data_IF_906569581539
#
_entry.id   IF_906569581539
#
_cell.length_a   1.000
_cell.length_b   1.000
_cell.length_c   1.000
_cell.angle_alpha   90.00
_cell.angle_beta   90.00
_cell.angle_gamma   90.00
#
_symmetry.space_group_name_H-M   'P 1'
#
loop_
_entity.id
_entity.type
_entity.pdbx_description
1 polymer ?
#
# COMPACT_ATOMS: atom_id res chain seq x y z
N UNK A 1 36.38 37.72 16.74
CA UNK A 1 36.77 36.35 16.28
C UNK A 1 35.68 35.04 17.24
N UNK A 2 35.30 35.30 18.19
CA UNK A 2 34.11 34.57 18.73
C UNK A 2 32.33 34.65 17.79
N UNK A 3 32.64 36.15 17.59
CA UNK A 3 31.28 36.67 16.77
C UNK A 3 30.76 35.68 15.40
N UNK A 4 32.07 35.90 14.35
CA UNK A 4 32.21 35.21 12.99
C UNK A 4 32.31 33.88 13.63
N UNK A 5 32.86 33.29 14.07
CA UNK A 5 32.46 31.64 14.62
C UNK A 5 31.44 31.14 14.92
N UNK A 6 30.86 31.75 15.98
CA UNK A 6 29.04 31.82 16.46
C UNK A 6 28.22 31.77 15.50
N UNK A 7 28.15 32.82 14.61
CA UNK A 7 27.93 32.97 13.06
C UNK A 7 27.92 32.11 11.75
N UNK A 8 28.84 31.40 11.92
CA UNK A 8 29.16 30.06 11.03
C UNK A 8 28.93 29.20 11.43
N UNK A 9 28.88 28.70 12.87
CA UNK A 9 28.16 27.69 13.25
C UNK A 9 26.38 27.51 13.28
N UNK A 10 26.07 29.12 13.81
CA UNK A 10 24.57 29.11 13.49
C UNK A 10 23.89 28.94 12.04
N UNK A 11 24.97 29.33 10.93
CA UNK A 11 24.76 29.34 9.60
C UNK A 11 24.54 27.70 9.52
N UNK A 12 25.60 26.93 9.82
CA UNK A 12 25.70 25.29 9.49
C UNK A 12 24.80 24.43 10.15
N UNK A 13 24.44 25.22 11.16
CA UNK A 13 23.02 24.36 11.78
C UNK A 13 22.05 24.34 11.28
N UNK A 14 21.54 26.01 10.68
CA UNK A 14 20.37 26.25 10.24
C UNK A 14 20.47 25.50 8.77
N UNK A 15 21.88 25.04 8.07
CA UNK A 15 21.59 24.32 6.72
C UNK A 15 21.18 22.70 7.15
N UNK A 16 21.57 22.03 8.24
CA UNK A 16 21.36 21.06 8.79
C UNK A 16 20.21 20.98 8.74
N UNK A 17 19.21 21.62 9.67
CA UNK A 17 17.71 21.60 10.07
C UNK A 17 17.03 21.84 8.79
N UNK A 18 16.98 22.45 7.85
CA UNK A 18 16.95 22.90 6.52
C UNK A 18 17.12 21.30 5.70
N UNK A 19 18.07 20.60 5.71
CA UNK A 19 18.45 19.68 5.05
C UNK A 19 17.45 18.21 5.48
N UNK A 20 17.52 18.08 6.91
CA UNK A 20 16.57 17.22 7.63
C UNK A 20 15.02 16.91 7.32
N UNK A 21 14.71 18.57 7.56
CA UNK A 21 13.52 18.65 7.11
C UNK A 21 12.54 18.36 5.89
N UNK A 22 13.86 18.76 4.32
CA UNK A 22 13.61 18.47 3.22
C UNK A 22 13.68 16.93 3.20
N UNK A 23 14.50 16.46 3.51
CA UNK A 23 14.74 14.81 3.82
C UNK A 23 13.23 13.96 4.26
N UNK A 24 12.76 14.60 5.35
CA UNK A 24 11.55 14.32 6.40
C UNK A 24 10.55 14.12 5.46
N UNK A 25 10.08 15.41 4.65
CA UNK A 25 8.84 15.60 3.28
C UNK A 25 9.13 15.21 2.27
N UNK A 26 10.44 14.36 2.01
CA UNK A 26 10.25 13.77 0.46
C UNK A 26 9.74 12.52 1.07
N UNK A 27 10.62 11.86 2.36
CA UNK A 27 9.85 10.65 3.25
C UNK A 27 8.60 11.03 3.05
N UNK A 28 7.59 11.80 3.45
CA UNK A 28 6.50 11.36 3.88
C UNK A 28 5.63 11.98 2.38
N UNK A 29 6.34 12.45 1.02
CA UNK A 29 5.70 12.20 -0.27
C UNK A 29 5.71 10.72 -0.31
N UNK A 30 7.06 9.99 -0.41
CA UNK A 30 6.89 8.62 -0.71
C UNK A 30 5.94 8.12 0.54
N UNK A 31 5.65 8.35 1.18
CA UNK A 31 4.34 7.63 1.75
C UNK A 31 3.34 8.00 1.67
N UNK A 32 2.83 9.00 0.92
CA UNK A 32 1.43 9.34 0.66
C UNK A 32 1.23 8.79 -1.05
N UNK A 33 2.32 8.44 -1.35
CA UNK A 33 2.21 7.69 -2.80
C UNK A 33 2.06 6.43 -2.52
N UNK A 34 1.67 5.58 -1.01
CA UNK A 34 2.08 4.13 -0.63
C UNK A 34 1.07 2.94 -0.85
N UNK A 35 -0.20 3.76 -1.30
CA UNK A 35 -1.24 2.88 -1.98
C UNK A 35 -2.54 3.65 -3.41
N UNK A 36 -1.47 3.98 -4.08
CA UNK A 36 -2.20 5.00 -5.24
C UNK A 36 -3.49 3.76 -5.59
N UNK A 37 -4.66 4.56 -5.71
CA UNK A 37 -5.44 3.75 -6.49
C UNK A 37 -5.71 3.95 -7.70
N UNK A 38 -5.13 3.37 -8.84
CA UNK A 38 -5.32 3.39 -10.31
C UNK A 38 -6.58 2.62 -11.02
N UNK A 39 -7.08 3.82 -11.50
CA UNK A 39 -8.41 2.90 -12.62
C UNK A 39 -7.92 2.53 -13.73
N UNK A 40 -8.52 1.39 -14.31
CA UNK A 40 -7.44 1.00 -15.31
C UNK A 40 -9.32 1.00 -16.19
N UNK A 41 -10.07 1.01 -15.73
CA UNK A 41 -11.39 1.15 -16.27
C UNK A 41 -12.63 1.15 -15.66
N UNK A 42 -14.03 1.71 -15.73
CA UNK A 42 -14.55 2.10 -15.12
C UNK A 42 -14.86 1.36 -14.15
N UNK A 43 -14.96 -0.28 -13.92
CA UNK A 43 -15.16 -1.34 -12.88
C UNK A 43 -14.05 -1.65 -12.26
N UNK A 44 -12.65 -1.32 -12.61
CA UNK A 44 -11.59 -1.55 -11.91
C UNK A 44 -10.73 -0.82 -11.57
N UNK A 45 -10.74 -0.79 -10.16
CA UNK A 45 -8.84 -0.76 -9.84
C UNK A 45 -7.99 -1.23 -9.28
N UNK A 46 -6.50 -0.26 -9.40
CA UNK A 46 -5.91 -1.56 -9.29
C UNK A 46 -5.11 -0.63 -8.10
N UNK A 47 -4.10 -0.94 -7.47
CA UNK A 47 -3.51 -0.50 -6.07
C UNK A 47 -1.64 -1.75 -5.97
N UNK A 48 -1.17 -1.10 -6.27
CA UNK A 48 0.50 -1.51 -6.12
C UNK A 48 0.64 -1.20 -4.54
N UNK A 49 1.50 -2.82 -4.23
CA UNK A 49 1.67 -2.51 -2.61
C UNK A 49 3.21 -2.95 -2.91
N UNK A 50 4.33 -2.08 -2.12
CA UNK A 50 5.43 -2.03 -2.32
C UNK A 50 6.22 -2.26 -1.29
N UNK A 51 7.11 -2.57 -0.91
CA UNK A 51 7.35 -2.55 0.65
C UNK A 51 7.12 -3.47 1.64
N UNK A 52 7.25 -2.93 2.69
CA UNK A 52 6.45 -3.34 4.02
C UNK A 52 5.44 -3.36 4.35
N UNK A 53 3.79 -3.47 4.48
CA UNK A 53 3.10 -3.57 4.80
C UNK A 53 2.56 -3.17 6.21
N UNK A 54 3.04 -2.21 6.95
CA UNK A 54 2.57 -2.17 8.39
C UNK A 54 1.27 -1.37 8.36
N UNK A 55 1.83 -1.15 10.03
CA UNK A 55 0.15 -0.93 10.16
C UNK A 55 -0.82 0.67 10.13
N UNK A 56 0.09 1.22 9.50
CA UNK A 56 -0.03 2.73 9.10
C UNK A 56 -0.93 2.68 7.75
N UNK A 57 0.20 1.75 7.03
CA UNK A 57 -0.20 1.48 5.47
C UNK A 57 -1.22 0.72 5.29
N UNK A 58 -1.57 -0.06 5.91
CA UNK A 58 -3.16 -0.73 6.12
C UNK A 58 -4.29 0.05 5.93
N UNK A 59 -4.14 0.97 6.88
CA UNK A 59 -5.11 1.82 7.34
C UNK A 59 -5.21 3.00 6.04
N UNK A 60 -4.56 3.30 5.76
CA UNK A 60 -4.48 4.26 4.37
C UNK A 60 -4.79 3.41 3.25
N UNK A 61 -4.25 2.05 2.76
CA UNK A 61 -5.02 1.34 1.95
C UNK A 61 -6.33 1.31 2.38
N UNK A 62 -6.90 1.10 2.93
CA UNK A 62 -8.65 0.75 3.73
C UNK A 62 -9.15 1.96 3.25
N UNK A 63 -8.95 3.14 3.91
CA UNK A 63 -9.44 4.11 3.59
C UNK A 63 -9.43 4.80 2.41
N UNK A 64 -8.37 4.39 1.01
CA UNK A 64 -7.98 4.95 -0.04
C UNK A 64 -8.74 4.02 -1.09
N UNK A 65 -8.94 2.98 -0.26
CA UNK A 65 -9.90 1.52 -1.23
C UNK A 65 -11.54 1.99 -1.29
N UNK A 66 -11.67 1.95 -0.04
CA UNK A 66 -12.96 2.18 0.06
C UNK A 66 -13.53 3.74 -0.61
N UNK A 67 -13.23 5.02 -0.33
CA UNK A 67 -13.06 6.08 -0.77
C UNK A 67 -12.90 6.28 -2.36
N UNK A 68 -12.05 5.25 -3.08
CA UNK A 68 -12.13 4.90 -4.74
C UNK A 68 -12.92 4.11 -5.23
N UNK A 69 -13.31 3.11 -4.42
CA UNK A 69 -14.51 2.02 -4.93
C UNK A 69 -15.61 3.35 -4.81
N UNK A 70 -16.24 4.52 -3.09
CA UNK A 70 -17.39 4.67 -3.33
C UNK A 70 -17.32 5.66 -4.93
N UNK A 71 -16.50 6.76 -5.17
CA UNK A 71 -16.09 7.30 -5.94
C UNK A 71 -16.33 6.67 -7.69
N UNK A 72 -15.51 6.07 -7.67
CA UNK A 72 -15.92 5.35 -9.22
C UNK A 72 -17.02 4.29 -9.08
N UNK A 73 -17.48 3.50 -8.81
CA UNK A 73 -18.09 2.11 -8.21
C UNK A 73 -17.85 0.81 -8.93
N UNK A 74 -15.92 1.04 -8.66
CA UNK A 74 -15.81 -0.08 -9.11
C UNK A 74 -16.11 -1.72 -8.57
N UNK A 75 -16.37 -2.09 -9.11
CA UNK A 75 -16.62 -3.68 -9.07
C UNK A 75 -15.20 -5.03 -8.48
N UNK A 76 -14.36 -4.60 -9.20
CA UNK A 76 -12.86 -5.03 -8.99
C UNK A 76 -11.93 -4.22 -8.27
N UNK A 77 -11.52 -4.58 -6.90
CA UNK A 77 -10.17 -3.81 -6.87
C UNK A 77 -8.93 -5.07 -6.63
N UNK A 78 -7.68 -4.60 -7.63
CA UNK A 78 -6.61 -5.54 -7.35
C UNK A 78 -5.67 -5.17 -6.73
N UNK A 79 -5.06 -6.03 -5.03
CA UNK A 79 -3.89 -5.43 -4.71
C UNK A 79 -2.79 -6.37 -5.24
N UNK A 80 -1.86 -5.34 -6.19
CA UNK A 80 -0.39 -6.03 -6.66
C UNK A 80 -0.05 -5.78 -5.56
N UNK A 81 0.53 -7.49 -4.89
CA UNK A 81 1.86 -7.79 -3.87
C UNK A 81 3.23 -8.54 -4.28
N UNK A 82 3.17 -7.82 -6.40
CA UNK A 82 4.72 -8.26 -6.77
C UNK A 82 5.93 -7.73 -5.75
N UNK A 83 5.42 -6.44 -5.35
CA UNK A 83 6.39 -5.92 -4.17
C UNK A 83 6.60 -6.53 -3.41
N UNK A 84 6.24 -7.18 -2.62
CA UNK A 84 5.90 -7.67 -1.18
C UNK A 84 6.81 -8.84 -0.67
N UNK A 85 8.02 -8.74 -0.21
CA UNK A 85 8.74 -9.97 0.19
C UNK A 85 8.32 -11.22 1.33
N UNK A 86 8.18 -10.36 2.08
CA UNK A 86 7.55 -10.41 2.97
C UNK A 86 6.22 -10.39 3.80
N UNK A 87 5.26 -11.13 4.30
CA UNK A 87 3.96 -11.12 4.39
C UNK A 87 4.45 -12.06 6.23
N UNK A 88 3.76 -11.07 7.13
CA UNK A 88 3.47 -11.14 8.92
C UNK A 88 1.54 -11.67 8.89
N UNK A 89 1.48 -12.04 10.36
CA UNK A 89 0.30 -11.85 10.69
C UNK A 89 -0.18 -10.88 10.33
N UNK A 90 -0.28 -9.63 11.00
CA UNK A 90 -0.19 -8.07 10.88
C UNK A 90 -1.03 -7.48 9.22
N UNK A 91 0.02 -7.84 8.29
CA UNK A 91 0.08 -7.51 6.79
C UNK A 91 -1.52 -8.90 6.31
N UNK A 92 -1.44 -9.56 6.60
CA UNK A 92 -2.14 -10.84 6.33
C UNK A 92 -3.60 -10.40 6.99
N UNK A 93 -3.73 -10.41 7.99
CA UNK A 93 -4.84 -9.70 8.55
C UNK A 93 -5.48 -8.25 7.61
N UNK A 94 -5.17 -6.87 7.70
CA UNK A 94 -5.03 -5.75 6.99
C UNK A 94 -5.37 -6.18 5.63
N UNK A 95 -4.71 -7.09 5.10
CA UNK A 95 -5.55 -7.45 3.80
C UNK A 95 -6.85 -8.22 3.61
N UNK A 96 -7.09 -8.70 4.80
CA UNK A 96 -8.15 -9.59 4.65
C UNK A 96 -9.48 -8.80 5.17
N UNK A 97 -8.82 -7.46 5.70
CA UNK A 97 -10.06 -6.40 6.27
C UNK A 97 -10.24 -5.32 5.24
N UNK A 98 -9.23 -5.24 4.53
CA UNK A 98 -9.53 -4.37 2.99
C UNK A 98 -10.30 -5.11 2.16
N UNK A 99 -10.29 -6.41 2.08
CA UNK A 99 -11.15 -7.45 0.96
C UNK A 99 -12.50 -7.48 1.70
N UNK A 100 -13.04 -7.84 3.05
CA UNK A 100 -13.94 -7.54 3.66
C UNK A 100 -14.82 -6.29 3.46
N UNK A 101 -14.08 -5.48 3.65
CA UNK A 101 -14.76 -3.84 3.58
C UNK A 101 -14.96 -3.42 2.07
N UNK A 102 -14.23 -3.77 1.37
CA UNK A 102 -14.19 -3.81 -0.24
C UNK A 102 -15.80 -4.48 -0.69
N UNK A 103 -15.79 -5.59 -0.22
CA UNK A 103 -17.13 -6.72 -0.80
C UNK A 103 -18.37 -5.89 -0.18
N UNK A 104 -18.41 -5.11 1.16
CA UNK A 104 -19.69 -4.84 1.80
C UNK A 104 -20.15 -3.89 0.89
N UNK A 105 -18.67 -3.19 0.23
CA UNK A 105 -19.11 -2.13 -1.11
C UNK A 105 -20.01 -2.92 -2.40
N UNK A 106 -20.06 -4.08 -2.59
CA UNK A 106 -20.06 -4.81 -3.74
C UNK A 106 -19.32 -4.85 -4.71
N UNK A 107 -17.45 -5.11 -3.92
CA UNK A 107 -16.45 -5.10 -4.75
C UNK A 107 -15.50 -6.07 -4.76
N UNK A 108 -15.30 -7.21 -5.50
CA UNK A 108 -14.69 -8.22 -5.12
C UNK A 108 -13.28 -7.53 -5.37
N UNK A 109 -12.61 -8.56 -4.36
CA UNK A 109 -10.80 -8.09 -4.58
C UNK A 109 -10.03 -9.38 -5.32
N UNK A 110 -9.09 -9.22 -5.72
CA UNK A 110 -8.35 -9.77 -6.14
C UNK A 110 -6.39 -9.82 -6.12
N UNK A 111 -5.65 -10.17 -5.07
CA UNK A 111 -4.78 -10.36 -4.84
C UNK A 111 -3.81 -10.78 -5.23
N UNK A 112 -3.17 -10.12 -6.60
CA UNK A 112 -1.75 -10.14 -7.52
C UNK A 112 -0.87 -10.69 -7.60
N UNK A 113 0.10 -11.55 -7.88
CA UNK A 113 1.95 -11.57 -7.64
C UNK A 113 2.30 -12.01 -6.41
N UNK A 114 0.98 -12.88 -5.49
CA UNK A 114 1.65 -13.75 -4.42
C UNK A 114 3.08 -14.74 -5.07
N UNK A 115 4.33 -14.22 -4.27
CA UNK A 115 5.44 -15.25 -4.50
C UNK A 115 5.17 -16.20 -3.63
N UNK A 116 5.86 -17.45 -4.38
CA UNK A 116 5.90 -18.57 -3.04
C UNK A 116 6.04 -18.81 -2.09
N UNK A 117 7.01 -18.09 -1.36
CA UNK A 117 7.18 -17.97 0.24
C UNK A 117 5.92 -17.01 0.71
N UNK A 118 5.71 -16.12 0.32
CA UNK A 118 4.42 -15.31 0.82
C UNK A 118 3.18 -16.27 0.79
N UNK A 119 2.62 -17.42 -0.34
CA UNK A 119 1.98 -18.08 -0.03
C UNK A 119 2.05 -19.25 1.03
N UNK A 120 3.25 -19.52 1.09
CA UNK A 120 3.43 -20.67 2.29
C UNK A 120 3.02 -20.03 3.59
N UNK A 121 3.76 -18.70 3.62
CA UNK A 121 3.47 -18.07 5.08
C UNK A 121 1.80 -18.06 5.15
N UNK A 122 0.98 -17.29 4.26
CA UNK A 122 -0.40 -17.24 4.49
C UNK A 122 -0.78 -18.08 4.85
N UNK A 123 -0.34 -19.44 4.57
CA UNK A 123 -1.04 -20.80 4.41
C UNK A 123 -0.16 -21.21 6.46
N UNK A 124 0.62 -21.14 6.53
CA UNK A 124 1.02 -20.97 7.93
C UNK A 124 0.71 -20.60 8.79
N UNK A 125 0.05 -19.15 8.71
CA UNK A 125 -0.60 -18.28 9.35
C UNK A 125 -2.18 -18.68 9.55
N UNK A 126 -2.85 -19.33 8.62
CA UNK A 126 -3.99 -19.78 8.74
C UNK A 126 -5.01 -19.27 7.99
N UNK A 127 -4.54 -18.21 7.58
CA UNK A 127 -5.41 -17.41 7.06
C UNK A 127 -6.11 -17.35 6.27
N UNK A 128 -7.65 -17.47 6.30
CA UNK A 128 -8.86 -17.40 5.32
C UNK A 128 -8.94 -16.87 4.66
N UNK A 129 -8.47 -16.61 3.17
CA UNK A 129 -8.26 -15.93 2.17
C UNK A 129 -9.40 -16.10 0.89
N UNK A 130 -10.93 -16.75 1.71
CA UNK A 130 -11.81 -17.54 1.32
C UNK A 130 -12.52 -15.77 0.40
N UNK A 131 -12.46 -14.71 1.46
CA UNK A 131 -12.90 -13.43 0.81
C UNK A 131 -12.09 -12.75 -0.71
N UNK A 132 -11.12 -13.25 -0.80
CA UNK A 132 -10.08 -12.61 -1.75
C UNK A 132 -9.76 -13.63 -3.08
N UNK A 133 -10.08 -13.30 -4.12
CA UNK A 133 -9.82 -13.87 -4.96
C UNK A 133 -8.47 -13.82 -5.26
N UNK A 134 -7.59 -14.78 -6.25
CA UNK A 134 -5.57 -15.06 -6.46
C UNK A 134 -5.59 -14.85 -7.94
N UNK A 135 -4.79 -14.57 -8.27
CA UNK A 135 -4.26 -14.33 -9.62
C UNK A 135 -2.53 -14.39 -9.49
N UNK A 136 -1.85 -15.23 -9.97
CA UNK A 136 -0.54 -15.16 -10.68
C UNK A 136 0.03 -14.03 -10.73
N UNK A 137 -0.46 -13.27 -11.83
CA UNK A 137 0.00 -11.98 -11.95
C UNK A 137 -0.82 -11.09 -12.12
N UNK A 138 -0.36 -10.07 -12.30
CA UNK A 138 -1.67 -8.27 -12.47
C UNK A 138 -2.09 -8.77 -13.94
N UNK A 139 -2.07 -8.60 -14.98
CA UNK A 139 -2.13 -9.19 -16.11
C UNK A 139 -3.33 -10.20 -16.21
N UNK A 140 -3.11 -11.30 -15.51
CA UNK A 140 -4.12 -12.20 -15.23
C UNK A 140 -5.04 -11.99 -14.19
N UNK A 141 -4.84 -10.80 -13.24
CA UNK A 141 -6.07 -10.50 -12.68
C UNK A 141 -7.13 -9.54 -13.13
N UNK A 142 -6.23 -8.76 -13.98
CA UNK A 142 -6.85 -7.83 -14.72
C UNK A 142 -7.72 -8.49 -16.01
N UNK A 143 -7.61 -9.94 -16.89
CA UNK A 143 -7.59 -10.20 -17.36
C UNK A 143 -9.28 -11.44 -16.64
N UNK A 144 -9.36 -11.28 -15.70
CA UNK A 144 -10.48 -11.71 -14.86
C UNK A 144 -11.48 -10.96 -14.92
N UNK A 145 -12.84 -11.89 -15.33
CA UNK A 145 -14.24 -11.28 -15.53
C UNK A 145 -14.93 -11.23 -13.94
N UNK A 146 -15.91 -10.05 -13.87
CA UNK A 146 -16.06 -9.84 -12.90
C UNK A 146 -17.49 -10.49 -13.01
#
# INVERSE_FOLDING_TARGET
ALERLTAEQQATMAQLQAALAAQQQLNQQIINLSAPMIPINDETLVTPIIGQLDQTRIQQLLQAALTAIEQTNARVLVIDVTGVAIIDSHAAAGLLQVAQAARLMGTVTVLAGVRPEVAQTLVSLGADLSAIRTAATLQAALAMRS
#
